data_IF_439671092744
#
_entry.id   IF_439671092744
#
_cell.length_a   1.000
_cell.length_b   1.000
_cell.length_c   1.000
_cell.angle_alpha   90.00
_cell.angle_beta   90.00
_cell.angle_gamma   90.00
#
_symmetry.space_group_name_H-M   'P 1'
#
loop_
_entity.id
_entity.type
_entity.pdbx_description
1 polymer ?
#
# COMPACT_ATOMS: atom_id res chain seq x y z
N UNK A 1 13.73 -24.95 -5.78
CA UNK A 1 12.90 -23.67 -4.19
C UNK A 1 11.46 -23.57 -4.37
N UNK A 2 11.40 -24.06 -2.88
CA UNK A 2 9.57 -24.01 -2.83
C UNK A 2 9.58 -22.23 -2.52
N UNK A 3 8.63 -21.98 -3.27
CA UNK A 3 8.14 -20.52 -3.39
C UNK A 3 7.14 -20.07 -2.23
N UNK A 4 8.13 -19.55 -1.63
CA UNK A 4 6.98 -19.15 -0.39
C UNK A 4 5.74 -17.59 -0.65
N UNK A 5 4.85 -17.96 -0.33
CA UNK A 5 3.73 -17.02 -0.93
C UNK A 5 3.53 -15.79 0.48
N UNK A 6 3.31 -14.40 -0.24
CA UNK A 6 3.18 -13.42 0.63
C UNK A 6 1.39 -13.29 1.12
N UNK A 7 0.76 -13.67 0.01
CA UNK A 7 -0.50 -13.68 0.18
C UNK A 7 -1.28 -15.11 -0.76
N UNK A 8 -1.84 -15.66 -0.24
CA UNK A 8 -3.05 -16.89 -0.63
C UNK A 8 -4.10 -16.33 -0.56
N UNK A 9 -5.09 -16.53 -1.36
CA UNK A 9 -6.40 -16.29 -1.40
C UNK A 9 -7.27 -17.82 -2.03
N UNK A 10 -8.14 -17.99 -1.61
CA UNK A 10 -9.17 -19.34 -1.82
C UNK A 10 -10.82 -18.75 -1.54
N UNK A 11 -11.54 -19.02 -3.38
CA UNK A 11 -12.60 -18.77 -3.28
C UNK A 11 -13.19 -17.35 -2.76
N UNK A 12 -12.19 -16.17 -3.76
CA UNK A 12 -12.36 -14.64 -2.88
C UNK A 12 -13.61 -13.88 -4.28
N UNK A 13 -14.75 -14.30 -3.36
CA UNK A 13 -16.00 -13.81 -4.55
C UNK A 13 -16.79 -12.92 -3.33
N UNK A 14 -16.81 -11.25 -4.25
CA UNK A 14 -17.36 -10.31 -3.80
C UNK A 14 -18.57 -9.69 -5.05
N UNK A 15 -19.92 -9.78 -4.87
CA UNK A 15 -21.11 -9.16 -5.65
C UNK A 15 -21.46 -7.56 -5.05
N UNK A 16 -21.20 -7.16 -6.21
CA UNK A 16 -22.23 -5.97 -6.36
C UNK A 16 -23.17 -5.63 -7.54
N UNK A 17 -24.03 -4.37 -7.00
CA UNK A 17 -24.72 -3.67 -8.21
C UNK A 17 -24.21 -3.86 -9.46
N UNK A 18 -24.09 -5.20 -10.65
CA UNK A 18 -23.43 -5.23 -11.86
C UNK A 18 -22.21 -5.14 -12.12
N UNK A 19 -21.49 -5.90 -10.87
CA UNK A 19 -20.10 -6.67 -11.18
C UNK A 19 -20.23 -7.51 -10.16
N UNK A 20 -18.97 -8.47 -10.28
CA UNK A 20 -18.91 -9.45 -9.56
C UNK A 20 -17.14 -9.58 -9.76
N UNK A 21 -16.77 -10.02 -8.61
CA UNK A 21 -15.56 -10.62 -8.29
C UNK A 21 -15.49 -11.55 -7.68
N UNK A 22 -14.81 -12.35 -8.46
CA UNK A 22 -14.67 -14.25 -8.46
C UNK A 22 -13.19 -14.77 -8.78
N UNK A 23 -12.60 -15.05 -7.64
CA UNK A 23 -11.37 -15.31 -7.80
C UNK A 23 -11.45 -16.37 -6.74
N UNK A 24 -11.12 -17.86 -8.00
CA UNK A 24 -10.97 -18.86 -7.27
C UNK A 24 -10.03 -19.30 -6.74
N UNK A 25 -8.81 -18.66 -7.19
CA UNK A 25 -7.31 -19.18 -6.48
C UNK A 25 -6.78 -17.46 -6.54
N UNK A 26 -5.56 -17.58 -5.67
CA UNK A 26 -4.47 -16.02 -5.63
C UNK A 26 -3.51 -16.52 -5.11
N UNK A 27 -2.46 -16.23 -5.71
CA UNK A 27 -1.20 -16.23 -5.13
C UNK A 27 -0.07 -15.16 -5.53
N UNK A 28 0.62 -14.42 -4.49
CA UNK A 28 1.52 -13.85 -4.37
C UNK A 28 2.68 -14.16 -3.87
N UNK A 29 3.83 -14.59 -4.79
CA UNK A 29 4.87 -14.91 -4.14
C UNK A 29 5.30 -13.87 -3.37
N UNK A 30 6.25 -14.17 -2.27
CA UNK A 30 7.27 -13.27 -1.52
C UNK A 30 8.52 -13.20 -2.25
N UNK A 31 8.71 -11.87 -2.24
CA UNK A 31 10.18 -11.27 -2.52
C UNK A 31 10.39 -10.48 -3.99
N UNK A 32 9.18 -10.88 -4.80
CA UNK A 32 8.64 -10.32 -5.43
C UNK A 32 8.00 -9.20 -6.23
N UNK A 33 8.24 -7.99 -7.33
CA UNK A 33 6.79 -7.01 -6.83
C UNK A 33 6.22 -7.72 -8.70
N UNK A 34 4.95 -8.00 -8.16
CA UNK A 34 4.11 -8.60 -8.88
C UNK A 34 2.99 -7.16 -9.52
N UNK A 35 2.67 -7.88 -10.67
CA UNK A 35 1.86 -6.36 -11.02
C UNK A 35 0.38 -7.27 -11.28
N UNK A 36 -1.04 -6.59 -10.87
CA UNK A 36 -1.94 -6.65 -11.09
C UNK A 36 -2.64 -6.29 -12.81
N UNK A 37 -2.60 -6.78 -13.86
CA UNK A 37 -3.15 -5.66 -15.13
C UNK A 37 -4.69 -6.09 -15.09
N UNK A 38 -5.44 -4.97 -15.66
CA UNK A 38 -6.54 -5.06 -16.34
C UNK A 38 -7.65 -3.77 -16.20
N UNK A 39 -8.46 -3.47 -17.20
CA UNK A 39 -8.91 -2.74 -17.81
C UNK A 39 -9.52 -2.09 -16.38
N UNK A 40 -10.17 -0.62 -16.52
CA UNK A 40 -10.88 0.10 -15.74
C UNK A 40 -12.11 -0.37 -15.20
N UNK A 41 -12.26 -0.56 -13.89
CA UNK A 41 -13.46 -1.50 -13.62
C UNK A 41 -13.80 -3.00 -13.41
N UNK A 42 -12.26 -3.70 -13.89
CA UNK A 42 -12.31 -5.11 -14.02
C UNK A 42 -12.21 -5.12 -11.88
N UNK A 43 -12.09 -4.81 -11.15
CA UNK A 43 -12.02 -4.88 -9.62
C UNK A 43 -10.84 -4.67 -9.61
N UNK A 44 -9.74 -4.18 -9.63
CA UNK A 44 -8.40 -4.12 -9.46
C UNK A 44 -8.51 -3.60 -7.84
N UNK A 45 -9.25 -2.49 -8.02
CA UNK A 45 -9.36 -1.81 -6.41
C UNK A 45 -10.73 -2.25 -5.76
N UNK A 46 -11.18 -3.00 -6.10
CA UNK A 46 -11.64 -3.92 -4.81
C UNK A 46 -11.06 -5.05 -4.31
N UNK A 47 -10.24 -5.76 -5.30
CA UNK A 47 -9.12 -6.84 -4.70
C UNK A 47 -8.04 -6.09 -3.47
N UNK A 48 -7.42 -5.36 -4.12
CA UNK A 48 -7.07 -4.70 -3.33
C UNK A 48 -6.76 -3.78 -2.00
N UNK A 49 -8.45 -3.27 -1.91
CA UNK A 49 -9.10 -3.45 -0.78
C UNK A 49 -9.15 -4.25 -0.20
N UNK A 50 -9.88 -5.15 -0.66
CA UNK A 50 -9.76 -7.27 0.32
C UNK A 50 -8.54 -7.58 1.05
N UNK A 51 -7.40 -7.16 0.10
CA UNK A 51 -6.26 -7.91 0.37
C UNK A 51 -5.35 -6.75 1.52
N UNK A 52 -5.97 -5.55 1.17
CA UNK A 52 -5.48 -4.63 2.51
C UNK A 52 -6.07 -4.78 3.56
N UNK A 53 -7.30 -5.37 3.95
CA UNK A 53 -8.22 -5.24 5.22
C UNK A 53 -9.37 -4.24 4.77
N UNK A 54 -9.06 -3.32 4.10
CA UNK A 54 -10.09 -1.82 4.17
C UNK A 54 -11.33 -2.88 3.58
N UNK A 55 -11.65 -4.09 3.21
CA UNK A 55 -13.31 -3.99 3.02
C UNK A 55 -13.09 -5.61 3.47
N UNK A 56 -14.01 -6.19 4.57
CA UNK A 56 -13.92 -6.98 5.49
C UNK A 56 -15.10 -8.42 4.81
N UNK A 57 -16.41 -7.63 4.11
CA UNK A 57 -17.82 -7.84 3.48
C UNK A 57 -17.28 -8.79 1.93
N UNK A 58 -16.60 -9.66 2.43
CA UNK A 58 -16.50 -10.91 1.10
C UNK A 58 -16.52 -12.12 1.39
N UNK A 59 -16.48 -13.02 0.50
CA UNK A 59 -16.65 -14.77 0.40
C UNK A 59 -15.17 -15.34 0.66
N UNK A 60 -14.99 -16.46 0.74
CA UNK A 60 -13.46 -16.96 0.70
C UNK A 60 -12.68 -16.76 1.79
N UNK A 61 -10.91 -17.02 1.74
CA UNK A 61 -10.42 -17.33 2.35
C UNK A 61 -8.90 -16.38 1.71
N UNK A 62 -8.39 -15.93 2.76
CA UNK A 62 -7.27 -15.31 3.12
C UNK A 62 -6.17 -15.64 3.81
N UNK A 63 -4.57 -16.23 3.70
CA UNK A 63 -3.77 -16.02 4.55
C UNK A 63 -2.86 -15.63 4.18
N UNK A 64 -1.93 -14.61 5.13
CA UNK A 64 -0.72 -13.79 4.94
C UNK A 64 0.30 -14.46 5.79
N UNK A 65 1.57 -14.31 4.74
CA UNK A 65 2.96 -14.87 5.35
C UNK A 65 2.75 -16.34 5.60
N UNK A 66 2.07 -17.00 5.27
CA UNK A 66 1.66 -18.52 5.77
C UNK A 66 1.68 -18.97 6.75
N UNK A 67 1.68 -17.60 7.72
CA UNK A 67 1.30 -17.74 9.26
C UNK A 67 -0.27 -16.89 9.93
N UNK A 68 -0.86 -16.22 9.09
CA UNK A 68 -1.89 -15.75 9.30
C UNK A 68 -3.28 -15.89 8.62
N UNK A 69 -4.39 -15.79 8.89
CA UNK A 69 -5.51 -15.92 8.35
C UNK A 69 -6.01 -14.08 7.96
N UNK A 70 -6.87 -14.21 7.52
CA UNK A 70 -7.88 -12.75 7.77
C UNK A 70 -8.69 -12.33 8.77
N UNK A 71 -8.65 -13.58 9.57
CA UNK A 71 -9.67 -13.75 10.88
C UNK A 71 -8.22 -13.03 12.09
N UNK A 72 -6.83 -13.43 11.95
CA UNK A 72 -5.72 -13.10 12.73
C UNK A 72 -5.82 -11.54 12.21
N UNK A 73 -5.79 -11.13 10.98
CA UNK A 73 -5.96 -9.49 10.93
C UNK A 73 -6.47 -8.88 11.20
N UNK A 74 -8.07 -9.52 11.60
CA UNK A 74 -8.85 -8.46 12.63
C UNK A 74 -8.80 -8.21 13.94
N UNK A 75 -7.96 -9.51 14.60
CA UNK A 75 -7.42 -9.58 16.03
C UNK A 75 -5.90 -9.25 16.34
N UNK A 76 -5.29 -9.33 15.23
CA UNK A 76 -4.14 -9.33 15.81
C UNK A 76 -3.39 -7.81 14.58
N UNK A 77 -2.84 -6.88 15.68
CA UNK A 77 -2.45 -5.50 14.92
C UNK A 77 -1.46 -5.94 13.77
N UNK A 78 -0.66 -6.65 14.33
CA UNK A 78 0.96 -7.07 14.12
C UNK A 78 1.08 -7.76 12.77
N UNK A 79 -0.36 -8.33 12.33
CA UNK A 79 -0.59 -8.40 10.80
C UNK A 79 -0.74 -7.38 9.87
N UNK A 80 -1.29 -5.97 10.21
CA UNK A 80 -1.87 -4.90 10.12
C UNK A 80 -0.69 -4.25 9.68
N UNK A 81 0.44 -4.03 10.58
CA UNK A 81 1.37 -2.82 10.44
C UNK A 81 2.38 -3.33 9.80
N UNK A 82 2.52 -5.11 9.23
CA UNK A 82 3.14 -5.93 8.03
C UNK A 82 3.07 -5.48 6.52
N UNK A 83 1.68 -4.66 6.40
CA UNK A 83 1.00 -4.22 5.25
C UNK A 83 1.30 -3.05 5.02
N UNK A 84 1.75 -2.36 4.29
CA UNK A 84 1.51 -1.02 3.79
C UNK A 84 0.55 -1.05 2.10
N UNK A 85 -0.58 0.17 2.63
CA UNK A 85 -1.57 0.27 1.40
C UNK A 85 -1.04 1.18 0.82
N UNK A 86 -1.17 1.84 -0.19
CA UNK A 86 -2.06 3.17 -1.33
C UNK A 86 -2.27 3.05 -1.99
N UNK A 87 -3.26 3.94 -2.26
CA UNK A 87 -4.12 3.74 -3.53
C UNK A 87 -4.90 4.90 -3.58
N UNK A 88 -6.10 4.84 -4.86
CA UNK A 88 -6.60 6.22 -5.33
C UNK A 88 -7.33 7.23 -4.07
N UNK A 89 -7.30 8.30 -4.08
CA UNK A 89 -7.83 9.00 -2.90
C UNK A 89 -6.83 9.33 -1.80
N UNK A 90 -6.57 9.76 -0.54
CA UNK A 90 -6.40 10.14 0.57
C UNK A 90 -6.85 9.37 1.47
N UNK A 91 -6.10 8.54 2.44
CA UNK A 91 -6.75 8.05 3.68
C UNK A 91 -6.42 8.67 4.81
N UNK A 92 -5.70 9.81 4.45
CA UNK A 92 -5.54 11.22 5.74
C UNK A 92 -6.26 12.04 5.68
N UNK A 93 -6.69 12.14 6.59
CA UNK A 93 -8.07 13.50 6.47
C UNK A 93 -7.62 14.32 5.64
N UNK A 94 -8.36 15.10 4.88
CA UNK A 94 -8.02 16.39 4.22
C UNK A 94 -7.62 17.57 4.73
N UNK A 95 -8.02 17.63 6.20
CA UNK A 95 -7.77 19.01 7.08
C UNK A 95 -6.61 18.62 7.62
N UNK A 96 -5.87 17.41 7.91
CA UNK A 96 -4.94 17.57 8.75
C UNK A 96 -3.84 17.76 7.58
N UNK A 97 -1.87 18.48 8.49
CA UNK A 97 -1.47 19.42 8.16
C UNK A 97 -0.21 18.11 8.04
N UNK A 98 0.54 18.25 6.55
CA UNK A 98 1.79 16.62 6.85
C UNK A 98 2.21 15.94 8.02
N UNK A 99 2.91 17.32 9.10
CA UNK A 99 3.17 17.03 10.48
C UNK A 99 2.08 15.96 11.30
N UNK A 100 1.04 16.76 11.09
CA UNK A 100 0.21 15.99 12.19
C UNK A 100 -0.48 14.19 10.89
N UNK A 101 -0.46 14.30 10.23
CA UNK A 101 0.17 12.81 9.19
C UNK A 101 1.23 11.92 10.21
N UNK A 102 2.24 12.92 9.79
CA UNK A 102 3.65 12.20 10.76
C UNK A 102 3.54 11.95 12.48
N UNK A 103 3.02 12.51 13.11
CA UNK A 103 2.62 12.65 14.58
C UNK A 103 1.50 11.21 14.89
N UNK A 104 0.33 11.58 13.85
CA UNK A 104 -0.23 10.24 13.94
C UNK A 104 -0.11 8.85 13.30
N UNK A 105 0.55 8.80 12.18
CA UNK A 105 1.06 7.85 12.06
C UNK A 105 2.19 7.17 12.86
N UNK A 106 2.89 8.00 13.97
CA UNK A 106 4.01 7.18 14.73
C UNK A 106 3.44 7.12 16.38
N UNK A 107 1.92 7.58 16.33
CA UNK A 107 1.16 7.33 17.34
C UNK A 107 0.26 5.36 16.61
N UNK A 108 0.28 5.64 15.84
CA UNK A 108 -1.01 4.09 15.02
C UNK A 108 -0.35 2.99 15.08
N UNK A 109 1.23 3.31 14.05
CA UNK A 109 1.92 2.07 13.61
C UNK A 109 3.33 2.19 14.88
N UNK A 110 3.33 1.27 15.30
CA UNK A 110 4.47 0.83 16.06
C UNK A 110 5.99 0.52 15.24
N UNK A 111 5.89 0.13 14.26
CA UNK A 111 6.91 0.38 13.05
C UNK A 111 7.34 1.39 12.20
N UNK A 112 6.87 2.49 12.67
CA UNK A 112 6.70 3.62 11.93
C UNK A 112 7.85 4.55 12.17
N UNK A 113 8.89 4.92 11.12
CA UNK A 113 10.46 5.33 11.41
C UNK A 113 10.21 7.16 11.08
N UNK A 114 9.92 8.07 11.88
CA UNK A 114 9.85 9.64 11.66
C UNK A 114 11.10 9.99 10.64
N UNK A 115 12.07 9.63 11.24
CA UNK A 115 13.01 9.86 9.92
C UNK A 115 13.19 9.51 8.68
N UNK A 116 12.59 8.54 8.44
CA UNK A 116 12.39 7.77 7.72
C UNK A 116 11.58 8.35 6.88
N UNK A 117 10.66 8.73 7.23
CA UNK A 117 9.32 9.66 6.78
C UNK A 117 9.52 11.07 6.48
N UNK A 118 10.08 11.44 6.92
CA UNK A 118 10.94 13.04 6.59
C UNK A 118 12.29 12.87 5.16
N UNK A 119 12.82 11.98 5.19
CA UNK A 119 13.61 11.40 4.56
C UNK A 119 13.12 11.06 2.84
N UNK A 120 11.71 10.52 2.94
CA UNK A 120 11.05 10.04 2.04
C UNK A 120 10.12 11.24 1.19
N UNK A 121 9.52 11.92 2.31
CA UNK A 121 9.03 13.34 1.91
C UNK A 121 9.97 14.39 0.78
N UNK A 122 11.28 14.33 1.26
CA UNK A 122 12.22 15.33 0.78
C UNK A 122 12.58 14.50 -0.55
N UNK A 123 13.00 13.24 -0.94
CA UNK A 123 13.55 12.31 -1.92
C UNK A 123 12.15 12.26 -2.89
N UNK A 124 10.97 12.32 -2.60
CA UNK A 124 9.67 12.58 -3.50
C UNK A 124 9.23 13.34 -3.68
N UNK A 125 9.99 14.70 -3.37
CA UNK A 125 9.81 15.87 -3.48
C UNK A 125 8.26 16.40 -2.79
N UNK A 126 7.63 16.33 -1.84
CA UNK A 126 6.34 16.41 -1.21
C UNK A 126 6.24 17.92 -0.81
N UNK A 127 6.04 18.92 -1.62
CA UNK A 127 5.58 19.82 -1.61
C UNK A 127 7.27 21.25 -1.22
N UNK A 128 7.52 21.25 -2.64
CA UNK A 128 9.11 22.15 -2.91
C UNK A 128 9.44 23.32 -2.25
N UNK A 129 8.86 23.54 -1.60
CA UNK A 129 8.66 24.96 -0.34
C UNK A 129 9.34 24.25 1.43
N UNK A 130 10.44 25.19 1.65
CA UNK A 130 10.66 24.78 3.39
C UNK A 130 9.54 24.65 4.53
N UNK A 131 8.55 25.32 3.85
CA UNK A 131 7.31 24.90 4.95
C UNK A 131 6.58 23.90 4.83
N UNK A 132 6.83 22.55 3.87
CA UNK A 132 5.65 21.77 3.30
C UNK A 132 5.13 20.66 4.88
N UNK A 133 5.89 20.75 5.88
CA UNK A 133 4.85 20.21 7.22
C UNK A 133 3.96 21.07 7.69
N UNK A 134 3.71 22.27 7.17
CA UNK A 134 2.36 22.92 7.88
C UNK A 134 1.70 23.05 6.53
N UNK A 135 1.26 22.28 5.55
CA UNK A 135 0.45 22.28 4.49
C UNK A 135 -0.50 21.22 4.91
N UNK A 136 -1.77 21.57 4.15
CA UNK A 136 -2.66 20.54 4.43
C UNK A 136 -2.91 19.68 3.50
N UNK A 137 -3.22 18.71 3.78
CA UNK A 137 -3.53 17.26 2.89
C UNK A 137 -4.28 18.16 1.40
N UNK A 138 -5.43 18.38 1.68
CA UNK A 138 -6.51 18.80 0.80
C UNK A 138 -5.81 19.73 -0.23
N UNK A 139 -4.35 20.81 -0.28
CA UNK A 139 -4.04 21.70 -0.56
C UNK A 139 -2.91 20.91 -1.48
N UNK A 140 -2.65 19.60 -1.43
CA UNK A 140 -1.75 19.11 -2.26
C UNK A 140 -2.37 18.44 -3.77
N UNK A 141 -1.51 18.15 -4.71
CA UNK A 141 -1.95 18.38 -5.72
C UNK A 141 -2.14 16.19 -5.79
N UNK A 142 -3.04 15.83 -6.59
CA UNK A 142 -2.92 14.11 -6.84
C UNK A 142 -1.80 13.45 -6.68
N UNK A 143 -0.89 14.09 -7.23
CA UNK A 143 0.45 13.26 -7.28
C UNK A 143 1.29 13.65 -5.99
N UNK A 144 0.68 14.75 -5.42
CA UNK A 144 1.53 14.83 -4.06
C UNK A 144 0.75 14.41 -2.94
N UNK A 145 -0.36 14.16 -3.36
CA UNK A 145 -1.23 12.90 -2.03
C UNK A 145 -0.77 11.58 -2.27
N UNK A 146 -0.27 11.24 -3.47
CA UNK A 146 0.20 9.81 -3.83
C UNK A 146 1.52 9.92 -3.02
N UNK A 147 2.48 11.28 -3.39
CA UNK A 147 3.94 10.96 -2.95
C UNK A 147 3.65 10.81 -1.35
N UNK A 148 2.89 11.42 -0.66
CA UNK A 148 2.61 11.76 1.11
C UNK A 148 1.73 10.52 1.33
N UNK A 149 1.26 10.09 0.39
CA UNK A 149 0.84 8.30 1.39
C UNK A 149 2.16 6.84 0.92
N UNK A 150 3.01 7.48 -0.28
CA UNK A 150 4.35 6.37 -0.94
C UNK A 150 5.81 6.64 0.70
N UNK A 151 5.62 8.16 1.28
CA UNK A 151 6.37 8.32 2.19
C UNK A 151 5.78 8.07 3.67
N UNK A 152 4.71 7.70 3.67
CA UNK A 152 4.09 7.10 4.59
C UNK A 152 4.20 5.36 4.99
N UNK A 153 4.04 4.96 3.61
CA UNK A 153 4.04 3.32 4.00
C UNK A 153 5.67 2.61 3.97
N UNK A 154 6.52 3.60 3.09
CA UNK A 154 8.05 3.18 3.33
C UNK A 154 8.79 3.81 4.27
N UNK A 155 8.13 4.88 5.57
CA UNK A 155 8.74 4.77 6.91
C UNK A 155 8.87 3.97 7.59
N UNK A 156 7.15 2.73 7.15
CA UNK A 156 7.62 1.56 8.13
C UNK A 156 8.48 0.78 7.46
N UNK A 157 8.34 -0.55 8.67
CA UNK A 157 8.96 -1.70 8.58
C UNK A 157 7.65 -2.72 7.71
N UNK A 158 7.43 -2.94 6.41
CA UNK A 158 6.62 -3.54 5.78
C UNK A 158 7.26 -4.68 5.49
N UNK A 159 6.37 -5.78 5.42
CA UNK A 159 6.88 -6.98 4.40
C UNK A 159 6.15 -7.00 3.32
N UNK A 160 5.12 -6.29 3.26
CA UNK A 160 4.63 -6.16 2.00
C UNK A 160 3.95 -4.66 1.27
N UNK A 161 4.36 -4.08 0.21
CA UNK A 161 3.24 -3.27 0.06
C UNK A 161 1.85 -3.29 -0.95
N UNK A 162 0.72 -3.16 -0.94
CA UNK A 162 -0.31 -3.09 -2.18
C UNK A 162 -0.66 -1.28 -2.26
N UNK A 163 0.07 -1.32 -3.69
CA UNK A 163 -0.38 -0.17 -4.09
C UNK A 163 -1.36 0.18 -5.47
N UNK A 164 -2.21 0.52 -5.45
CA UNK A 164 -3.67 0.56 -5.93
C UNK A 164 -3.46 1.82 -7.12
N UNK A 165 -3.11 1.09 -8.75
CA UNK A 165 -2.50 2.67 -9.82
C UNK A 165 -1.55 3.60 -9.01
N UNK A 166 -0.44 3.46 -8.29
CA UNK A 166 0.57 4.44 -7.63
C UNK A 166 0.86 5.18 -8.73
N UNK A 167 1.31 4.97 -9.83
CA UNK A 167 1.78 5.71 -11.04
C UNK A 167 1.09 6.47 -11.93
N UNK A 168 -0.59 6.35 -11.47
CA UNK A 168 -1.36 6.75 -12.30
C UNK A 168 -1.50 8.59 -12.09
N UNK A 169 -1.33 9.34 -10.98
CA UNK A 169 -1.35 10.45 -10.71
C UNK A 169 0.19 11.48 -10.49
N UNK A 170 1.11 10.35 -11.36
CA UNK A 170 2.73 10.91 -11.11
C UNK A 170 3.33 11.15 -12.48
N UNK A 171 3.94 12.54 -12.88
CA UNK A 171 4.95 12.43 -14.06
C UNK A 171 5.57 11.70 -14.03
N UNK A 172 5.95 11.53 -15.90
CA UNK A 172 7.20 10.63 -15.81
C UNK A 172 8.17 10.67 -15.01
N UNK A 173 8.93 11.37 -14.29
CA UNK A 173 10.31 11.43 -13.33
C UNK A 173 9.79 10.94 -12.74
N UNK A 174 9.11 11.00 -12.12
CA UNK A 174 8.39 10.74 -10.76
C UNK A 174 7.71 8.84 -11.28
N UNK A 175 7.40 8.40 -12.11
CA UNK A 175 7.34 6.98 -12.02
C UNK A 175 8.47 6.43 -12.55
N UNK A 176 9.33 6.87 -13.14
CA UNK A 176 11.08 6.41 -12.85
C UNK A 176 11.34 6.18 -11.90
N UNK A 177 11.25 6.71 -10.90
CA UNK A 177 11.58 7.22 -9.38
C UNK A 177 10.68 6.01 -8.73
N UNK A 178 9.48 6.10 -9.14
CA UNK A 178 9.01 4.80 -8.19
C UNK A 178 9.11 3.56 -8.53
N UNK A 179 9.88 2.81 -9.78
CA UNK A 179 10.24 2.02 -10.43
C UNK A 179 11.72 1.60 -9.42
N UNK A 180 12.28 2.62 -9.14
CA UNK A 180 13.50 2.66 -8.78
C UNK A 180 13.63 2.08 -6.91
N UNK A 181 12.57 2.85 -6.19
CA UNK A 181 12.17 2.89 -4.73
C UNK A 181 11.41 1.67 -4.63
N UNK A 182 11.04 1.23 -5.67
CA UNK A 182 10.12 -0.57 -5.55
C UNK A 182 11.43 -1.53 -5.35
N UNK A 183 12.37 -1.52 -6.43
CA UNK A 183 13.70 -1.94 -6.42
C UNK A 183 14.33 -1.99 -4.74
N UNK A 184 14.49 -0.81 -4.50
CA UNK A 184 15.20 -0.40 -3.09
C UNK A 184 14.46 -1.25 -1.94
N UNK A 185 12.93 -1.25 -2.08
CA UNK A 185 12.34 -2.29 -1.13
C UNK A 185 12.37 -3.43 -0.91
N UNK A 186 12.31 -4.43 -2.35
CA UNK A 186 12.45 -5.52 -2.56
C UNK A 186 13.91 -6.17 -2.25
N UNK A 187 14.80 -5.10 -2.01
CA UNK A 187 16.10 -5.44 -1.52
C UNK A 187 16.25 -5.40 -0.29
N UNK A 188 15.48 -4.62 0.52
CA UNK A 188 15.40 -5.45 1.90
C UNK A 188 15.17 -5.58 2.39
N UNK A 189 15.63 -6.52 4.06
CA UNK A 189 15.24 -7.58 4.57
C UNK A 189 15.97 -8.93 4.02
N UNK A 190 16.85 -9.42 3.07
CA UNK A 190 17.54 -10.38 2.37
C UNK A 190 16.63 -10.16 1.16
N UNK A 191 16.01 -9.41 0.28
CA UNK A 191 14.94 -9.59 -0.70
C UNK A 191 13.65 -10.41 -0.36
N UNK A 192 13.21 -10.33 1.24
CA UNK A 192 11.92 -11.26 1.40
C UNK A 192 10.56 -9.90 1.31
N UNK A 193 10.91 -8.62 1.34
CA UNK A 193 9.79 -7.54 1.20
C UNK A 193 9.30 -8.22 -0.30
N UNK A 194 7.77 -7.71 -0.62
CA UNK A 194 6.99 -7.88 -1.61
C UNK A 194 6.35 -6.35 -1.83
N UNK A 195 6.24 -6.80 -3.28
CA UNK A 195 5.38 -5.54 -3.70
C UNK A 195 3.84 -6.24 -4.18
N UNK A 196 2.65 -5.61 -4.37
CA UNK A 196 1.55 -5.60 -5.23
C UNK A 196 1.15 -4.69 -5.84
N UNK A 197 0.68 -4.60 -7.28
CA UNK A 197 0.62 -3.17 -7.48
C UNK A 197 -0.25 -3.68 -8.61
N UNK A 198 -1.32 -2.70 -9.00
CA UNK A 198 -2.56 -2.57 -10.03
C UNK A 198 -1.51 -1.41 -10.68
N UNK A 199 -2.24 -1.76 -12.62
CA UNK A 199 -1.91 -0.55 -13.24
C UNK A 199 -2.71 -0.95 -14.50
#
# INVERSE_FOLDING_TARGET
>A
MDLNYAIVGDNIYKKYKGFTLDIPQLTIPQGFATALIGENGAGKTTLMNILAGIRLDYKGELRYFGAYSDKDRENKPEVKEQIGYTGPGSYYLPQWKIKQVESVSELLFSNFHKERFEHWLNELSVGADSNYLGKKVNSLSDGNRMKLMIAGVLARDTKMLLMDEPASPLDPLMRDRLCDLIREYLLEEEGKRTVFFST
#
